data_IF_818072681449
#
_entry.id   IF_818072681449
#
_cell.length_a   1.000
_cell.length_b   1.000
_cell.length_c   1.000
_cell.angle_alpha   90.00
_cell.angle_beta   90.00
_cell.angle_gamma   90.00
#
_symmetry.space_group_name_H-M   'P 1'
#
loop_
_entity.id
_entity.type
_entity.pdbx_description
1 polymer ?
#
# COMPACT_ATOMS: atom_id res chain seq x y z
N UNK A 1 -19.40 -37.91 32.94
CA UNK A 1 -18.59 -37.38 31.58
C UNK A 1 -19.15 -35.47 31.35
N UNK A 2 -20.06 -34.82 31.58
CA UNK A 2 -20.25 -33.47 31.01
C UNK A 2 -19.28 -32.67 31.74
N UNK A 3 -19.01 -32.88 33.68
CA UNK A 3 -18.07 -32.09 34.50
C UNK A 3 -16.70 -32.20 33.83
N UNK A 4 -16.59 -32.97 32.44
CA UNK A 4 -15.02 -33.37 32.24
C UNK A 4 -14.47 -32.50 31.03
N UNK A 5 -15.35 -32.33 30.66
CA UNK A 5 -15.85 -31.67 28.94
C UNK A 5 -15.36 -30.36 29.31
N UNK A 6 -16.64 -29.95 30.33
CA UNK A 6 -16.41 -28.69 30.48
C UNK A 6 -15.39 -27.95 31.36
N UNK A 7 -14.53 -28.34 32.17
CA UNK A 7 -13.06 -28.19 32.47
C UNK A 7 -12.21 -28.34 31.38
N UNK A 8 -12.18 -29.14 30.42
CA UNK A 8 -10.97 -28.91 29.07
C UNK A 8 -11.39 -28.06 28.73
N UNK A 9 -12.61 -27.50 28.14
CA UNK A 9 -12.82 -26.58 27.60
C UNK A 9 -12.22 -24.88 27.95
N UNK A 10 -12.77 -24.98 29.58
CA UNK A 10 -11.96 -23.89 30.25
C UNK A 10 -10.91 -23.87 30.22
N UNK A 11 -10.01 -24.60 30.72
CA UNK A 11 -8.43 -25.02 30.39
C UNK A 11 -7.82 -24.14 28.48
N UNK A 12 -8.65 -25.01 27.48
CA UNK A 12 -7.96 -24.23 26.22
C UNK A 12 -8.66 -22.95 26.05
N UNK A 13 -9.77 -22.04 26.68
CA UNK A 13 -10.05 -20.77 26.68
C UNK A 13 -8.85 -19.90 27.51
N UNK A 14 -8.37 -20.27 28.45
CA UNK A 14 -7.01 -20.24 29.39
C UNK A 14 -6.01 -20.09 28.30
N UNK A 15 -5.58 -20.61 27.30
CA UNK A 15 -4.41 -20.66 26.77
C UNK A 15 -4.83 -19.79 25.50
N UNK A 16 -5.86 -19.08 25.06
CA UNK A 16 -6.25 -18.41 23.95
C UNK A 16 -5.41 -16.90 24.80
N UNK A 17 -4.56 -16.87 26.10
CA UNK A 17 -3.89 -15.55 26.17
C UNK A 17 -3.34 -14.84 25.47
N UNK A 18 -4.26 -13.24 25.59
CA UNK A 18 -3.44 -12.54 24.78
C UNK A 18 -1.82 -12.46 24.93
N UNK A 19 -1.14 -13.40 23.82
CA UNK A 19 0.17 -13.16 23.87
C UNK A 19 0.83 -11.73 23.20
N UNK A 20 1.76 -11.34 24.76
CA UNK A 20 2.54 -9.74 24.68
C UNK A 20 2.85 -9.35 23.39
N UNK A 21 2.75 -8.37 22.97
CA UNK A 21 3.35 -7.91 21.62
C UNK A 21 5.10 -7.92 21.53
N UNK A 22 5.43 -8.67 20.97
CA UNK A 22 6.99 -8.86 20.27
C UNK A 22 7.87 -7.83 21.20
N UNK A 23 8.84 -7.59 21.16
CA UNK A 23 10.30 -6.47 21.37
C UNK A 23 10.75 -6.16 20.04
N UNK A 24 10.83 -5.38 19.70
CA UNK A 24 11.66 -4.61 18.23
C UNK A 24 12.63 -4.05 18.85
N UNK A 25 13.79 -4.59 18.89
CA UNK A 25 14.82 -3.01 18.38
C UNK A 25 15.41 -2.26 17.19
N UNK A 26 15.18 -1.19 17.85
CA UNK A 26 15.58 -0.61 16.48
C UNK A 26 16.97 -0.02 16.03
N UNK A 27 17.28 -0.31 14.65
CA UNK A 27 18.78 -0.50 14.11
C UNK A 27 18.61 1.02 13.45
N UNK A 28 19.91 1.00 12.50
CA UNK A 28 20.50 2.43 12.10
C UNK A 28 19.33 2.01 10.53
N UNK A 29 19.00 0.95 10.13
CA UNK A 29 18.12 0.96 8.79
C UNK A 29 16.55 0.21 8.88
N UNK A 30 16.26 -0.07 10.16
CA UNK A 30 15.21 -1.03 10.56
C UNK A 30 15.22 -1.57 11.69
N UNK A 31 14.25 -2.06 11.86
CA UNK A 31 14.05 -2.69 12.93
C UNK A 31 14.37 -4.54 13.28
N UNK A 32 14.67 -5.26 14.49
CA UNK A 32 14.97 -6.32 14.22
C UNK A 32 13.98 -7.36 15.93
N UNK A 33 13.24 -8.56 15.20
CA UNK A 33 12.30 -8.58 16.44
C UNK A 33 13.71 -9.43 17.16
N UNK A 34 13.78 -9.18 18.85
CA UNK A 34 14.29 -9.90 19.68
C UNK A 34 13.99 -11.16 19.50
N UNK A 35 12.84 -11.86 20.27
CA UNK A 35 12.53 -13.04 19.61
C UNK A 35 13.14 -14.00 18.34
N UNK A 36 12.45 -13.03 17.56
CA UNK A 36 12.69 -14.65 16.26
C UNK A 36 14.24 -14.27 15.46
N UNK A 37 14.68 -12.51 15.60
CA UNK A 37 16.24 -12.63 14.94
C UNK A 37 15.71 -11.79 13.77
N UNK A 38 14.34 -12.14 13.27
CA UNK A 38 14.06 -11.44 11.69
C UNK A 38 14.36 -10.00 11.59
N UNK A 39 14.82 -9.18 10.94
CA UNK A 39 15.15 -7.87 10.83
C UNK A 39 14.30 -7.60 9.44
N UNK A 40 13.75 -6.42 9.56
CA UNK A 40 12.85 -5.32 9.08
C UNK A 40 13.36 -4.21 8.16
N UNK A 41 13.51 -3.79 7.16
CA UNK A 41 13.64 -2.58 6.36
C UNK A 41 12.69 -2.14 6.24
N UNK A 42 12.14 -0.60 6.55
CA UNK A 42 10.90 0.36 5.90
C UNK A 42 11.50 -0.16 3.72
N UNK A 43 9.96 -0.38 3.60
CA UNK A 43 10.14 0.05 1.94
C UNK A 43 9.92 1.65 1.56
N UNK A 44 10.03 1.48 0.58
CA UNK A 44 9.37 3.17 -0.21
C UNK A 44 8.15 3.69 0.34
N UNK A 45 7.68 4.67 0.70
CA UNK A 45 6.84 5.27 0.68
C UNK A 45 5.51 4.86 0.11
N UNK A 46 5.72 4.68 -1.34
CA UNK A 46 4.94 4.59 -2.43
C UNK A 46 4.20 2.87 -2.20
N UNK A 47 4.65 2.14 -0.91
CA UNK A 47 4.05 0.89 -0.70
C UNK A 47 2.97 1.01 0.32
N UNK A 48 2.18 0.26 0.72
CA UNK A 48 0.88 0.86 1.18
C UNK A 48 0.21 -0.60 1.57
N UNK A 49 -0.07 -0.52 2.90
CA UNK A 49 -1.00 -2.27 3.03
C UNK A 49 -2.60 -1.97 3.11
N UNK A 50 -3.17 -2.57 2.49
CA UNK A 50 -4.63 -2.88 2.09
C UNK A 50 -5.50 -2.52 3.56
N UNK A 51 -5.03 -3.23 4.50
CA UNK A 51 -5.57 -2.80 5.84
C UNK A 51 -4.39 -3.39 7.02
N UNK A 52 -4.54 -3.08 8.14
CA UNK A 52 -4.05 -3.36 9.60
C UNK A 52 -5.03 -4.33 9.91
N UNK A 53 -3.92 -5.68 10.66
CA UNK A 53 -4.54 -6.61 11.10
C UNK A 53 -4.09 -6.45 12.99
N UNK A 54 -4.30 -6.92 13.36
CA UNK A 54 -3.60 -7.03 15.03
C UNK A 54 -2.31 -6.72 15.06
N UNK A 55 -1.98 -6.08 16.33
CA UNK A 55 -0.92 -5.98 17.17
C UNK A 55 0.33 -6.94 17.07
N UNK A 56 1.02 -7.02 16.46
CA UNK A 56 2.61 -7.93 16.68
C UNK A 56 3.39 -7.42 17.79
N UNK A 57 3.96 -6.58 17.19
CA UNK A 57 5.53 -6.13 18.13
C UNK A 57 5.16 -4.52 18.31
N UNK A 58 6.22 -4.13 19.11
CA UNK A 58 6.00 -2.85 19.72
C UNK A 58 7.43 -2.86 19.75
N UNK A 59 8.24 -1.51 19.67
CA UNK A 59 9.30 -0.52 19.58
C UNK A 59 9.31 0.02 20.90
N UNK A 60 9.88 0.33 22.17
CA UNK A 60 9.87 1.25 23.06
C UNK A 60 11.29 2.20 23.26
N UNK A 61 11.37 3.06 22.82
CA UNK A 61 12.32 4.13 23.24
C UNK A 61 12.18 4.24 25.08
N UNK A 62 13.28 3.94 25.70
CA UNK A 62 13.05 4.04 26.99
C UNK A 62 13.62 5.85 27.51
N UNK A 63 14.37 6.55 26.77
CA UNK A 63 14.96 7.35 26.69
C UNK A 63 14.44 8.10 26.67
N UNK A 64 12.63 8.29 25.62
CA UNK A 64 12.25 9.22 25.17
C UNK A 64 10.70 9.07 25.21
N UNK A 65 10.30 8.04 25.97
CA UNK A 65 9.06 7.35 26.09
C UNK A 65 8.49 7.09 24.96
N UNK A 66 8.87 7.04 23.56
CA UNK A 66 8.57 7.09 22.38
C UNK A 66 7.87 5.12 22.53
N UNK A 67 6.44 5.00 22.55
CA UNK A 67 6.32 3.32 21.93
C UNK A 67 6.06 3.42 20.29
N UNK A 68 6.03 2.93 19.25
CA UNK A 68 5.47 2.79 18.35
C UNK A 68 4.98 1.01 17.99
N UNK A 69 4.18 1.18 17.54
CA UNK A 69 2.83 -0.09 17.46
C UNK A 69 3.38 -0.76 15.92
N UNK A 70 3.66 -1.73 15.63
CA UNK A 70 4.04 -2.82 14.39
C UNK A 70 2.45 -3.78 14.31
N UNK A 71 2.22 -3.88 12.89
CA UNK A 71 0.99 -4.82 12.48
C UNK A 71 1.39 -5.79 11.98
N UNK A 72 0.22 -7.00 11.92
CA UNK A 72 0.33 -7.84 10.63
C UNK A 72 -0.25 -6.77 9.71
N UNK A 73 0.13 -7.24 8.65
CA UNK A 73 -0.37 -6.86 7.09
C UNK A 73 -1.33 -8.43 6.71
N UNK A 74 -2.70 -8.26 6.60
CA UNK A 74 -3.60 -9.36 6.77
C UNK A 74 -3.31 -10.57 5.14
N UNK A 75 -3.04 -11.89 5.36
CA UNK A 75 -2.56 -11.99 4.19
C UNK A 75 -1.01 -11.65 3.97
N UNK A 76 -0.44 -11.12 4.96
CA UNK A 76 0.87 -11.63 3.89
C UNK A 76 1.69 -11.73 5.60
N UNK A 77 2.58 -12.92 5.65
CA UNK A 77 3.35 -13.59 6.69
C UNK A 77 3.96 -12.62 7.57
N UNK A 78 3.92 -12.17 9.28
CA UNK A 78 4.70 -11.58 10.04
C UNK A 78 5.95 -12.25 9.91
N UNK A 79 6.26 -12.59 9.47
CA UNK A 79 8.27 -13.21 8.68
C UNK A 79 8.21 -12.78 7.79
N UNK A 80 7.58 -12.00 7.15
CA UNK A 80 8.16 -11.28 5.73
C UNK A 80 7.92 -9.63 5.53
N UNK A 81 6.65 -8.98 6.01
CA UNK A 81 5.75 -8.35 6.10
C UNK A 81 5.14 -7.66 7.65
N UNK A 82 5.36 -6.46 7.70
CA UNK A 82 4.64 -5.62 8.81
C UNK A 82 4.19 -4.09 8.32
N UNK A 83 3.51 -3.63 8.95
CA UNK A 83 2.97 -2.13 8.89
C UNK A 83 3.04 -1.59 10.34
N UNK A 84 3.73 -0.08 10.41
CA UNK A 84 3.63 0.56 11.60
C UNK A 84 1.83 1.59 11.61
N UNK A 85 1.84 1.89 13.02
CA UNK A 85 0.19 2.92 12.94
C UNK A 85 0.45 3.88 11.95
N UNK A 86 1.60 4.69 11.66
CA UNK A 86 1.47 5.25 10.35
C UNK A 86 1.41 4.93 8.41
N UNK A 87 1.26 3.55 8.94
CA UNK A 87 1.14 2.45 7.64
C UNK A 87 2.01 2.33 6.75
N UNK A 88 3.21 2.67 7.14
CA UNK A 88 4.70 2.18 6.95
C UNK A 88 4.58 1.06 6.65
N UNK A 89 5.00 0.50 5.40
CA UNK A 89 5.32 -0.67 5.25
C UNK A 89 6.95 -1.39 5.70
N UNK A 90 7.32 -2.72 6.10
CA UNK A 90 8.83 -2.81 6.49
C UNK A 90 8.28 -4.90 5.76
N UNK A 91 9.60 -4.91 5.19
CA UNK A 91 10.30 -6.35 4.63
C UNK A 91 11.19 -7.03 5.01
N UNK A 92 11.42 -7.81 5.14
CA UNK A 92 12.66 -9.02 5.84
C UNK A 92 13.22 -9.66 4.76
N UNK A 93 12.70 -9.33 3.77
CA UNK A 93 13.74 -10.44 2.86
C UNK A 93 14.92 -9.67 2.31
N UNK A 94 15.77 -10.64 1.23
CA UNK A 94 17.02 -10.15 0.93
C UNK A 94 16.89 -9.30 -0.40
N UNK A 95 15.56 -8.89 -0.82
CA UNK A 95 15.32 -8.08 -1.84
C UNK A 95 14.21 -7.54 -1.79
N UNK A 96 14.03 -6.07 -1.34
CA UNK A 96 12.60 -5.59 -1.56
C UNK A 96 11.83 -5.93 -2.83
N UNK A 97 10.37 -5.87 -2.47
CA UNK A 97 9.52 -6.19 -3.29
C UNK A 97 9.69 -4.54 -4.36
N UNK A 98 9.57 -5.39 -5.87
CA UNK A 98 9.85 -4.42 -7.13
C UNK A 98 8.58 -4.64 -7.57
N UNK A 99 7.26 -3.93 -7.45
CA UNK A 99 6.09 -3.54 -8.31
C UNK A 99 6.55 -3.28 -9.58
N UNK A 100 7.44 -3.12 -9.84
CA UNK A 100 7.32 -3.42 -11.93
C UNK A 100 7.45 -4.56 -11.78
N UNK A 101 7.49 -5.75 -11.58
CA UNK A 101 8.31 -7.07 -11.08
C UNK A 101 6.87 -8.10 -11.20
N UNK A 102 5.29 -7.12 -10.63
CA UNK A 102 4.28 -7.76 -10.33
C UNK A 102 3.22 -8.34 -11.06
N UNK A 103 2.58 -9.24 -11.38
CA UNK A 103 1.85 -9.44 -12.17
C UNK A 103 0.26 -8.79 -11.33
N UNK A 104 0.10 -7.22 -12.34
CA UNK A 104 -0.74 -6.58 -11.93
C UNK A 104 -2.17 -7.20 -12.16
N UNK A 105 -3.19 -7.38 -11.03
CA UNK A 105 -4.27 -7.60 -11.21
C UNK A 105 -5.24 -6.63 -10.68
N UNK A 106 -4.98 -5.47 -10.28
CA UNK A 106 -6.28 -4.68 -9.71
C UNK A 106 -5.41 -3.01 -10.12
N UNK A 107 -6.15 -2.49 -10.09
CA UNK A 107 -5.42 -0.87 -10.01
C UNK A 107 -7.10 -0.23 -9.83
N UNK A 108 -7.11 0.70 -8.61
CA UNK A 108 -7.81 1.20 -8.10
C UNK A 108 -7.70 2.86 -8.01
N UNK A 109 -8.81 3.59 -8.26
CA UNK A 109 -8.63 4.85 -8.55
C UNK A 109 -9.29 5.44 -7.01
N UNK A 110 -8.57 6.06 -6.11
CA UNK A 110 -9.08 6.38 -4.83
C UNK A 110 -9.20 7.81 -4.56
N UNK A 111 -10.02 8.53 -4.25
CA UNK A 111 -10.07 9.55 -3.46
C UNK A 111 -9.48 9.74 -2.35
N UNK A 112 -8.74 10.56 -1.63
CA UNK A 112 -8.46 10.52 -0.11
C UNK A 112 -9.02 11.98 0.19
N UNK A 113 -10.07 11.72 1.03
CA UNK A 113 -9.99 12.97 2.10
C UNK A 113 -10.01 11.95 3.88
N UNK A 114 -9.46 12.13 4.18
CA UNK A 114 -9.17 11.62 5.48
C UNK A 114 -9.10 9.82 5.53
N UNK A 115 -10.02 9.75 4.68
CA UNK A 115 -10.34 7.96 4.16
C UNK A 115 -10.01 7.97 3.08
N UNK A 116 -9.94 6.81 2.46
CA UNK A 116 -9.40 6.44 1.37
C UNK A 116 -10.89 6.08 0.53
N UNK A 117 -11.21 6.43 -0.58
CA UNK A 117 -12.52 5.77 -1.28
C UNK A 117 -12.31 5.25 -2.32
N UNK A 118 -12.62 4.25 -2.78
CA UNK A 118 -12.42 3.65 -4.24
C UNK A 118 -13.42 4.66 -5.05
N UNK A 119 -13.24 5.37 -6.09
CA UNK A 119 -14.06 5.39 -7.39
C UNK A 119 -14.37 4.62 -8.57
N UNK A 120 -13.19 4.24 -9.09
CA UNK A 120 -13.09 3.28 -10.07
C UNK A 120 -12.04 2.19 -9.85
N UNK A 121 -12.19 0.93 -10.86
CA UNK A 121 -11.14 -0.20 -10.65
C UNK A 121 -11.02 -0.26 -12.16
N UNK A 122 -10.06 -1.07 -12.62
CA UNK A 122 -9.65 -1.71 -13.37
C UNK A 122 -9.10 -3.34 -12.92
N UNK A 123 -9.66 -4.08 -13.97
CA UNK A 123 -9.37 -5.77 -13.04
C UNK A 123 -8.81 -6.27 -14.33
N UNK A 124 -7.80 -7.26 -14.07
CA UNK A 124 -7.11 -7.91 -15.46
C UNK A 124 -8.03 -9.13 -15.72
N UNK A 125 -8.36 -9.56 -17.15
CA UNK A 125 -8.83 -9.77 -17.77
C UNK A 125 -9.98 -9.05 -18.68
N UNK A 126 -10.90 -8.03 -18.26
CA UNK A 126 -11.45 -6.99 -18.51
C UNK A 126 -10.92 -5.65 -19.28
N UNK A 127 -9.94 -4.95 -18.07
CA UNK A 127 -8.97 -3.92 -18.72
C UNK A 127 -7.17 -4.30 -18.66
N UNK A 128 -7.28 -5.55 -19.35
CA UNK A 128 -5.23 -5.94 -19.71
C UNK A 128 -5.00 -4.84 -20.29
N UNK A 129 -5.53 -4.41 -21.34
CA UNK A 129 -4.88 -3.41 -22.24
C UNK A 129 -4.42 -2.51 -21.75
N UNK A 130 -5.63 -1.69 -21.00
CA UNK A 130 -5.31 -0.35 -19.81
C UNK A 130 -4.59 -1.00 -18.90
N UNK A 131 -4.16 -1.67 -17.69
CA UNK A 131 -3.76 -2.36 -16.64
C UNK A 131 -2.33 -2.59 -17.54
N UNK A 132 -2.10 -2.57 -18.62
CA UNK A 132 -0.34 -3.22 -19.70
C UNK A 132 0.01 -1.75 -19.71
N UNK A 133 -0.66 -0.53 -20.29
CA UNK A 133 -0.39 0.65 -20.27
C UNK A 133 -0.14 1.28 -19.32
N UNK A 134 -1.03 0.81 -18.17
CA UNK A 134 -0.14 1.78 -17.03
C UNK A 134 1.05 0.99 -16.43
N UNK A 135 1.12 0.08 -16.59
CA UNK A 135 2.57 -0.66 -16.19
C UNK A 135 3.57 0.00 -17.38
N UNK A 136 3.41 0.02 -18.44
CA UNK A 136 4.16 0.56 -19.70
C UNK A 136 4.62 1.80 -19.32
N UNK A 137 3.67 2.81 -19.01
CA UNK A 137 4.08 4.16 -18.44
C UNK A 137 4.34 4.35 -17.49
N UNK A 138 4.40 3.99 -16.07
CA UNK A 138 4.73 3.99 -14.85
C UNK A 138 5.89 3.68 -14.60
N UNK A 139 6.15 1.98 -15.24
CA UNK A 139 7.65 1.25 -14.57
C UNK A 139 8.31 1.39 -15.84
N UNK A 140 8.18 1.71 -17.07
CA UNK A 140 9.17 1.88 -18.10
C UNK A 140 9.96 2.29 -18.67
N UNK A 141 10.50 2.92 -19.75
CA UNK A 141 11.40 4.36 -20.15
C UNK A 141 10.49 5.49 -20.52
N UNK A 142 9.33 5.45 -20.10
CA UNK A 142 8.72 6.59 -20.60
C UNK A 142 9.18 8.04 -19.95
N UNK A 143 9.44 9.09 -20.75
CA UNK A 143 10.11 10.21 -20.55
C UNK A 143 9.25 10.84 -19.19
N UNK A 144 10.40 11.41 -18.11
CA UNK A 144 9.75 11.84 -17.26
C UNK A 144 9.58 13.32 -17.59
N UNK A 145 8.44 14.18 -17.42
CA UNK A 145 7.98 15.56 -17.73
C UNK A 145 7.50 16.05 -16.55
N UNK A 146 7.67 17.70 -16.18
CA UNK A 146 7.23 18.37 -15.41
C UNK A 146 5.82 18.58 -15.20
N UNK A 147 5.26 18.64 -13.70
CA UNK A 147 3.92 19.33 -14.08
C UNK A 147 3.70 20.65 -14.17
N UNK A 148 2.53 21.19 -14.62
CA UNK A 148 2.16 22.45 -14.64
C UNK A 148 2.50 22.99 -13.18
N UNK A 149 2.67 24.25 -13.05
CA UNK A 149 2.97 25.25 -12.25
C UNK A 149 1.51 25.35 -11.10
N UNK A 150 0.46 25.16 -12.05
CA UNK A 150 -1.16 25.47 -11.52
C UNK A 150 -1.46 24.52 -10.26
N UNK A 151 -2.30 24.58 -9.59
CA UNK A 151 -2.92 23.44 -8.79
C UNK A 151 -3.49 22.61 -9.54
N UNK A 152 -3.49 21.04 -9.47
CA UNK A 152 -4.27 20.31 -10.30
C UNK A 152 -5.86 20.72 -9.65
N UNK A 153 -6.80 20.20 -10.50
CA UNK A 153 -8.42 20.60 -10.57
C UNK A 153 -8.96 19.09 -9.79
N UNK A 154 -8.22 18.17 -10.01
CA UNK A 154 -8.39 16.79 -9.56
C UNK A 154 -7.11 16.42 -9.31
N UNK A 155 -7.02 15.28 -7.58
CA UNK A 155 -6.10 15.06 -7.44
C UNK A 155 -6.76 13.20 -6.81
N UNK A 156 -6.51 12.13 -7.33
CA UNK A 156 -6.31 10.87 -6.73
C UNK A 156 -5.71 10.26 -6.94
N UNK A 157 -5.64 9.24 -5.60
CA UNK A 157 -4.34 8.11 -5.91
C UNK A 157 -4.55 7.00 -6.46
N UNK A 158 -3.94 6.19 -7.17
CA UNK A 158 -3.29 5.16 -7.82
C UNK A 158 -2.90 4.30 -6.77
N UNK A 159 -3.78 2.50 -7.04
CA UNK A 159 -3.35 1.82 -6.08
C UNK A 159 -3.28 0.83 -7.15
N UNK A 160 -1.80 -0.02 -7.37
CA UNK A 160 -1.94 -1.24 -8.48
C UNK A 160 -1.34 -2.48 -7.08
N UNK A 161 -2.03 -3.26 -7.49
CA UNK A 161 -2.09 -4.52 -6.76
C UNK A 161 -1.66 -6.04 -7.46
N UNK A 162 -0.86 -6.53 -6.90
CA UNK A 162 -0.75 -7.48 -7.82
C UNK A 162 -0.76 -9.26 -7.31
N UNK A 163 -1.05 -10.11 -7.96
CA UNK A 163 -0.97 -11.54 -7.54
C UNK A 163 -0.12 -11.94 -6.20
N UNK A 164 1.37 -11.69 -6.54
CA UNK A 164 1.85 -11.82 -5.42
C UNK A 164 1.74 -11.46 -3.58
N UNK A 165 1.16 -10.14 -3.90
CA UNK A 165 1.30 -9.56 -2.71
C UNK A 165 -0.17 -9.03 -2.74
N UNK A 166 -1.65 -9.66 -2.45
CA UNK A 166 -2.75 -9.07 -2.81
C UNK A 166 -3.23 -8.18 -2.00
N UNK A 167 -2.51 -7.91 -1.16
CA UNK A 167 -2.98 -7.26 0.55
C UNK A 167 -1.89 -5.54 0.21
N UNK A 168 -0.98 -5.85 -0.36
CA UNK A 168 -0.17 -4.84 -0.75
C UNK A 168 0.25 -3.85 -1.75
N UNK A 169 -0.41 -2.61 -1.77
CA UNK A 169 0.08 -1.49 -3.07
C UNK A 169 1.19 -1.01 -3.11
N UNK A 170 0.97 -0.98 -4.51
CA UNK A 170 2.16 0.58 -5.12
C UNK A 170 1.24 1.48 -5.14
N UNK A 171 2.05 2.41 -4.49
CA UNK A 171 1.16 3.67 -4.91
C UNK A 171 1.44 4.69 -5.30
N UNK A 172 0.76 5.82 -6.18
CA UNK A 172 1.17 7.18 -6.77
C UNK A 172 -0.17 8.41 -6.93
N UNK A 173 0.44 9.51 -7.43
CA UNK A 173 -0.52 10.05 -7.51
C UNK A 173 -1.43 10.49 -9.09
N UNK A 174 -2.53 10.79 -9.16
CA UNK A 174 -2.63 11.08 -10.38
C UNK A 174 -4.03 12.01 -10.72
N UNK A 175 -3.20 13.10 -11.10
CA UNK A 175 -3.78 15.04 -11.34
C UNK A 175 -4.46 15.60 -12.66
N UNK A 176 -5.52 16.08 -12.41
CA UNK A 176 -6.41 16.37 -13.43
C UNK A 176 -6.26 17.63 -13.77
N UNK A 177 -5.95 18.26 -14.49
CA UNK A 177 -5.52 19.55 -14.96
C UNK A 177 -6.85 20.17 -15.50
N UNK A 178 -6.89 21.55 -15.18
CA UNK A 178 -8.02 22.54 -15.76
C UNK A 178 -8.26 22.28 -17.52
N UNK A 179 -6.98 22.21 -18.10
CA UNK A 179 -6.95 22.33 -19.72
C UNK A 179 -6.76 20.90 -19.56
N UNK A 180 -7.31 19.56 -19.47
CA UNK A 180 -8.01 18.05 -19.44
C UNK A 180 -6.49 17.43 -19.67
N UNK A 181 -5.24 17.93 -19.32
CA UNK A 181 -4.38 16.96 -19.11
C UNK A 181 -4.67 16.15 -17.60
N UNK A 182 -3.82 15.06 -18.15
CA UNK A 182 -3.51 13.65 -16.90
C UNK A 182 -2.45 13.66 -16.64
N UNK A 183 -2.04 13.67 -15.57
CA UNK A 183 -0.58 13.27 -15.21
C UNK A 183 -0.51 11.96 -13.75
N UNK A 184 0.31 10.93 -14.02
CA UNK A 184 0.66 10.40 -12.95
C UNK A 184 1.95 11.02 -12.49
N UNK A 185 2.25 11.20 -10.97
CA UNK A 185 2.93 11.27 -10.40
C UNK A 185 2.80 11.02 -8.98
N UNK A 186 4.18 10.75 -8.62
CA UNK A 186 5.06 10.15 -7.62
C UNK A 186 5.56 11.26 -6.68
N UNK A 187 5.24 11.91 -5.25
CA UNK A 187 6.77 12.72 -4.60
C UNK A 187 7.52 12.19 -4.33
N UNK A 188 7.94 10.62 -4.07
CA UNK A 188 8.96 10.47 -3.49
C UNK A 188 10.19 10.48 -4.60
N UNK A 189 9.73 9.70 -5.25
CA UNK A 189 10.52 9.66 -6.88
C UNK A 189 10.63 10.59 -7.54
N UNK A 190 9.69 11.70 -7.73
CA UNK A 190 9.49 13.16 -8.26
C UNK A 190 9.26 12.06 -10.01
N UNK A 191 8.98 10.96 -9.96
CA UNK A 191 8.50 10.66 -11.45
C UNK A 191 6.80 11.08 -11.71
N UNK A 192 7.29 12.12 -13.18
CA UNK A 192 6.16 12.31 -13.19
C UNK A 192 5.54 11.83 -15.06
N UNK A 193 4.68 11.70 -15.12
CA UNK A 193 4.50 10.87 -16.71
C UNK A 193 2.86 11.61 -17.42
N UNK A 194 3.12 12.31 -18.48
CA UNK A 194 1.61 12.31 -18.96
C UNK A 194 0.78 11.14 -19.69
N UNK A 195 -0.34 11.21 -19.41
CA UNK A 195 -1.48 10.10 -19.59
C UNK A 195 -1.72 10.36 -21.13
N UNK A 196 -1.81 9.24 -22.07
CA UNK A 196 -2.52 9.32 -23.32
C UNK A 196 -3.92 9.37 -23.12
N UNK A 197 -4.78 10.29 -23.67
CA UNK A 197 -5.95 10.36 -24.23
C UNK A 197 -7.08 9.31 -22.82
N UNK A 198 -6.76 8.17 -23.67
CA UNK A 198 -7.59 6.67 -24.22
C UNK A 198 -7.19 6.34 -22.33
N UNK A 199 -6.46 6.43 -21.67
CA UNK A 199 -5.70 6.08 -20.28
C UNK A 199 -6.81 6.81 -19.75
N UNK A 200 -6.17 8.13 -19.73
CA UNK A 200 -6.97 9.45 -19.36
C UNK A 200 -8.71 9.05 -18.69
N UNK A 201 -9.14 8.39 -19.70
CA UNK A 201 -10.81 8.53 -19.51
C UNK A 201 -11.05 7.06 -19.36
N UNK A 202 -10.54 6.28 -19.48
CA UNK A 202 -10.47 4.86 -18.94
C UNK A 202 -9.99 4.56 -17.11
N UNK A 203 -9.47 5.89 -16.60
CA UNK A 203 -9.10 6.03 -15.06
C UNK A 203 -9.63 6.96 -14.38
N UNK A 204 -10.46 7.95 -15.45
CA UNK A 204 -11.05 9.07 -14.78
C UNK A 204 -12.27 8.98 -14.22
N UNK A 205 -12.91 9.12 -13.11
CA UNK A 205 -14.43 8.97 -12.90
C UNK A 205 -15.24 9.69 -13.27
N UNK A 206 -16.46 9.17 -13.95
CA UNK A 206 -16.92 9.55 -14.93
C UNK A 206 -17.52 11.07 -14.71
N UNK A 207 -17.59 11.56 -13.48
CA UNK A 207 -18.01 13.03 -13.01
C UNK A 207 -16.99 14.07 -12.63
N UNK A 208 -15.91 13.63 -13.33
CA UNK A 208 -14.52 14.51 -13.64
C UNK A 208 -13.88 15.22 -14.64
N UNK A 209 -14.53 14.28 -15.70
CA UNK A 209 -13.71 15.17 -16.95
C UNK A 209 -14.92 16.23 -17.25
N UNK A 210 -14.50 17.27 -18.19
CA UNK A 210 -14.86 18.76 -18.34
C UNK A 210 -15.96 18.08 -19.39
N UNK A 211 -17.45 18.23 -19.27
CA UNK A 211 -18.10 18.05 -20.36
C UNK A 211 -17.34 18.86 -21.89
N UNK A 212 -16.98 17.79 -23.08
CA UNK A 212 -16.87 18.18 -24.20
C UNK A 212 -18.26 19.09 -24.87
N UNK A 213 -17.89 20.28 -24.86
CA UNK A 213 -18.44 21.40 -25.36
C UNK A 213 -18.42 20.95 -26.21
N UNK A 214 -19.84 20.31 -27.27
CA UNK A 214 -20.06 19.97 -28.33
C UNK A 214 -20.94 21.54 -29.13
#
# INVERSE_FOLDING_TARGET
MKRVLILSLSLLLLLCGCSKPHGLEKTDDGYTDEKSGIHYVALDPSYQPAARGEVFAEYKNKDRDIVRAFYEIPQLGTDLFLCDEYWNVYYAGETAPDASLWQLKTILVCEEDGISVERSRLSAGADDAEIALVRMLWFGDTENVLLPITAPAYTFQIKLSGEEYPTLYYNFSMQIYENGEVYFYDAFSRRTVLLPEQLAVALCPADTLPEENG
#
